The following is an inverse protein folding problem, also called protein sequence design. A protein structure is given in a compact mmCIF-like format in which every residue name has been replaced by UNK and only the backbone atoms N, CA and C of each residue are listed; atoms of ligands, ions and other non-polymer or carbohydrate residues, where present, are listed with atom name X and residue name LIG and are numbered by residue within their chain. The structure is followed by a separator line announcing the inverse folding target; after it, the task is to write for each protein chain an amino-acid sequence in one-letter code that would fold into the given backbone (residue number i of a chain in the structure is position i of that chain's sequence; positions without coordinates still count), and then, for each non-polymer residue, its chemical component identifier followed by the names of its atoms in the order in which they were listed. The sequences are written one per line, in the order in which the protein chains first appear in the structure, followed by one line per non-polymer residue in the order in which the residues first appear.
data_IF_463156566290
#
_entry.id   IF_463156566290
#
_cell.length_a   1.000
_cell.length_b   1.000
_cell.length_c   1.000
_cell.angle_alpha   90.00
_cell.angle_beta   90.00
_cell.angle_gamma   90.00
#
_symmetry.space_group_name_H-M   'P 1'
#
loop_
_entity.id
_entity.type
_entity.pdbx_description
1 polymer ?
#
# COMPACT_ATOMS: atom_id res chain seq x y z
N UNK A 1 1.61 -14.87 -4.42
CA UNK A 1 0.28 -14.45 -3.75
C UNK A 1 0.42 -14.91 -2.01
N UNK A 2 0.10 -13.74 -1.08
CA UNK A 2 0.06 -13.86 -0.06
C UNK A 2 -1.01 -14.47 0.88
N UNK A 3 -1.22 -16.33 0.99
CA UNK A 3 -2.04 -16.63 1.25
C UNK A 3 -2.40 -16.17 2.97
N UNK A 4 -3.36 -15.50 3.27
CA UNK A 4 -4.10 -15.19 4.76
C UNK A 4 -5.32 -16.01 4.93
N UNK A 5 -5.45 -16.25 5.93
CA UNK A 5 -7.24 -16.62 6.37
C UNK A 5 -7.77 -15.58 5.98
N UNK A 6 -9.17 -16.14 6.02
CA UNK A 6 -10.27 -15.09 5.83
C UNK A 6 -11.14 -15.71 7.25
N UNK A 7 -11.75 -14.70 7.81
CA UNK A 7 -12.77 -15.59 9.30
C UNK A 7 -14.16 -14.44 8.90
N UNK A 8 -14.45 -14.43 10.31
CA UNK A 8 -15.76 -13.85 10.25
C UNK A 8 -15.33 -12.16 9.77
N UNK A 9 -16.18 -12.19 8.41
CA UNK A 9 -15.67 -10.82 7.45
C UNK A 9 -16.30 -9.71 8.20
N UNK A 10 -15.74 -8.70 9.12
CA UNK A 10 -16.25 -7.24 9.11
C UNK A 10 -16.39 -6.12 8.12
N UNK A 11 -15.54 -6.49 7.22
CA UNK A 11 -15.89 -5.66 5.75
C UNK A 11 -14.64 -6.58 4.77
N UNK A 12 -15.68 -6.42 3.26
CA UNK A 12 -15.31 -7.01 2.39
C UNK A 12 -15.35 -6.20 1.13
N UNK A 13 -14.09 -6.12 0.22
CA UNK A 13 -14.08 -6.02 -0.94
C UNK A 13 -14.50 -4.24 -0.73
N UNK A 14 -14.13 -3.56 0.04
CA UNK A 14 -14.11 -2.20 -0.23
C UNK A 14 -13.74 -1.38 -0.90
N UNK A 15 -13.60 -0.74 -2.35
CA UNK A 15 -12.49 0.15 -2.79
C UNK A 15 -12.00 1.03 -2.12
N UNK A 16 -10.38 0.92 -2.07
CA UNK A 16 -9.51 2.34 -1.43
C UNK A 16 -9.56 2.99 -1.88
N UNK A 17 -10.18 3.90 -2.94
CA UNK A 17 -10.53 5.19 -3.18
C UNK A 17 -11.98 5.60 -2.65
N UNK A 18 -12.18 4.59 -1.74
CA UNK A 18 -13.33 4.96 -0.53
C UNK A 18 -13.08 5.45 0.74
N UNK A 19 -11.83 4.68 0.81
CA UNK A 19 -11.05 4.56 2.04
C UNK A 19 -9.82 5.99 2.64
N UNK A 20 -10.33 6.36 3.63
CA UNK A 20 -9.63 7.50 4.78
C UNK A 20 -8.38 6.23 5.66
N UNK A 21 -7.21 5.88 5.25
CA UNK A 21 -5.92 5.30 5.36
C UNK A 21 -6.48 5.58 7.31
N UNK A 22 -5.64 6.96 7.63
CA UNK A 22 -6.23 6.75 9.03
C UNK A 22 -7.19 6.86 9.44
N UNK A 23 -8.38 6.65 9.33
CA UNK A 23 -10.06 7.02 10.12
C UNK A 23 -10.37 5.30 9.96
N UNK A 24 -9.97 4.83 8.77
CA UNK A 24 -9.85 3.09 8.74
C UNK A 24 -9.06 2.01 9.84
N UNK A 25 -7.61 2.94 10.03
CA UNK A 25 -6.66 2.45 10.86
C UNK A 25 -7.42 2.75 12.54
N UNK A 26 -7.52 3.98 13.01
CA UNK A 26 -8.57 4.47 14.13
C UNK A 26 -9.61 3.47 14.16
N UNK A 27 -10.21 3.37 13.55
CA UNK A 27 -11.70 2.52 13.32
C UNK A 27 -11.14 0.80 14.17
N UNK A 28 -10.41 0.40 13.41
CA UNK A 28 -9.96 -0.95 13.55
C UNK A 28 -9.25 -1.08 15.34
N UNK A 29 -8.98 0.09 15.16
CA UNK A 29 -7.93 0.39 16.88
C UNK A 29 -9.32 0.40 17.93
N UNK A 30 -10.33 1.11 17.96
CA UNK A 30 -11.25 1.40 18.81
C UNK A 30 -12.26 0.47 18.93
N UNK A 31 -12.80 -0.34 17.60
CA UNK A 31 -13.46 -1.36 17.26
C UNK A 31 -12.63 -2.71 18.31
N UNK A 32 -11.54 -2.28 18.88
CA UNK A 32 -11.02 -3.84 19.57
C UNK A 32 -10.58 -5.00 18.63
N UNK A 33 -10.32 -4.46 17.32
CA UNK A 33 -9.91 -6.04 16.02
C UNK A 33 -8.88 -6.47 16.72
N UNK A 34 -9.28 -8.28 16.34
CA UNK A 34 -8.61 -9.14 16.84
C UNK A 34 -8.83 -10.04 15.48
N UNK A 35 -7.85 -10.32 14.53
CA UNK A 35 -7.75 -10.37 13.35
C UNK A 35 -6.64 -9.89 12.43
N UNK A 36 -7.32 -9.66 10.94
CA UNK A 36 -6.68 -9.17 10.18
C UNK A 36 -6.99 -8.29 9.12
N UNK A 37 -6.57 -7.09 8.78
CA UNK A 37 -6.87 -6.23 7.61
C UNK A 37 -6.06 -6.51 6.24
N UNK A 38 -6.72 -6.49 5.32
CA UNK A 38 -5.94 -7.16 4.10
C UNK A 38 -6.45 -6.03 2.54
N UNK A 39 -5.20 -5.58 2.26
CA UNK A 39 -5.21 -4.70 0.95
C UNK A 39 -4.85 -5.68 0.07
N UNK A 40 -5.75 -5.64 -1.06
CA UNK A 40 -4.71 -5.90 -2.55
C UNK A 40 -5.18 -4.96 -3.46
N UNK A 41 -3.86 -4.89 -3.91
CA UNK A 41 -3.47 -3.83 -4.71
C UNK A 41 -2.77 -4.54 -6.16
N UNK A 42 -3.01 -4.32 -7.37
CA UNK A 42 -2.70 -4.60 -8.67
C UNK A 42 -1.05 -5.13 -8.81
N UNK A 43 -0.44 -4.53 -8.12
CA UNK A 43 1.17 -4.66 -7.71
C UNK A 43 1.82 -5.39 -6.71
N UNK A 44 1.02 -5.21 -5.48
CA UNK A 44 1.11 -5.58 -4.09
C UNK A 44 0.03 -6.00 -3.22
N UNK A 45 0.54 -7.42 -2.22
CA UNK A 45 -0.41 -7.64 -1.21
C UNK A 45 -0.07 -7.10 0.22
N UNK A 46 -0.90 -6.36 0.77
CA UNK A 46 -0.76 -5.75 2.38
C UNK A 46 -1.23 -6.52 3.57
N UNK A 47 -0.82 -6.64 4.43
CA UNK A 47 -1.48 -6.84 5.68
C UNK A 47 -1.46 -6.68 6.80
N UNK A 48 -2.46 -6.29 7.76
CA UNK A 48 -1.82 -5.48 9.00
C UNK A 48 -2.57 -6.15 10.23
N UNK A 49 -2.25 -7.35 11.11
CA UNK A 49 -2.61 -8.12 12.19
C UNK A 49 -2.55 -7.17 13.21
N UNK A 50 -3.97 -7.46 13.88
CA UNK A 50 -4.58 -6.70 14.87
C UNK A 50 -4.91 -7.73 16.12
N UNK A 51 -4.35 -7.29 17.26
CA UNK A 51 -5.17 -8.32 18.60
C UNK A 51 -5.54 -6.68 19.46
N UNK A 52 -6.56 -7.24 20.05
CA UNK A 52 -7.39 -6.36 20.65
C UNK A 52 -7.18 -4.61 20.36
N UNK A 53 -7.30 -4.44 19.24
CA UNK A 53 -7.15 -3.06 18.44
C UNK A 53 -5.72 -2.57 18.91
N UNK A 54 -4.58 -3.02 19.01
CA UNK A 54 -3.31 -3.18 19.02
C UNK A 54 -2.72 -3.67 17.69
N UNK A 55 -2.07 -2.90 16.65
CA UNK A 55 -1.50 -3.00 15.78
C UNK A 55 -0.15 -3.75 15.93
N UNK A 56 -0.24 -5.09 15.54
CA UNK A 56 1.07 -5.76 15.76
C UNK A 56 2.06 -6.17 15.13
N UNK A 57 1.68 -6.40 14.11
CA UNK A 57 2.60 -6.70 12.52
C UNK A 57 1.70 -6.07 11.55
N UNK A 58 2.42 -5.21 10.30
CA UNK A 58 2.03 -4.97 9.04
C UNK A 58 3.25 -5.65 8.24
N UNK A 59 2.61 -5.88 6.94
CA UNK A 59 3.41 -6.55 6.16
C UNK A 59 2.91 -6.26 4.63
N UNK A 60 3.99 -6.36 3.61
CA UNK A 60 3.57 -5.61 2.31
C UNK A 60 4.46 -6.55 1.41
N UNK A 61 4.15 -7.32 0.57
CA UNK A 61 4.36 -8.18 -0.32
C UNK A 61 4.42 -7.43 -1.54
N UNK A 62 5.62 -6.98 -2.51
CA UNK A 62 5.16 -6.76 -3.78
C UNK A 62 6.97 -6.13 -4.49
N UNK A 63 6.49 -6.90 -5.72
CA UNK A 63 7.87 -7.15 -6.44
C UNK A 63 8.89 -8.42 -6.28
N UNK A 64 8.45 -9.42 -5.20
CA UNK A 64 9.13 -10.53 -4.64
C UNK A 64 9.55 -10.29 -3.63
N UNK A 65 9.71 -9.31 -2.85
CA UNK A 65 10.01 -8.39 -1.68
C UNK A 65 9.19 -8.61 -0.49
N UNK A 66 9.56 -8.76 0.82
CA UNK A 66 8.18 -8.81 1.75
C UNK A 66 9.48 -7.33 3.07
N UNK A 67 8.28 -6.98 2.48
CA UNK A 67 8.67 -5.32 3.85
C UNK A 67 7.84 -5.83 4.52
N UNK A 68 8.20 -5.33 5.99
CA UNK A 68 7.61 -5.23 7.31
C UNK A 68 7.33 -4.42 8.08
N UNK A 69 6.41 -4.15 9.17
CA UNK A 69 6.23 -3.25 10.39
C UNK A 69 6.57 -2.01 10.16
N UNK A 70 7.35 -1.38 10.04
CA UNK A 70 7.25 0.27 10.14
C UNK A 70 7.38 0.24 8.88
N UNK A 71 8.35 0.03 7.61
CA UNK A 71 8.72 -0.06 6.26
C UNK A 71 7.47 -0.49 5.79
N UNK A 72 6.47 -1.40 6.04
CA UNK A 72 5.47 -1.89 5.76
C UNK A 72 4.20 -0.71 5.87
N UNK A 73 4.10 -0.41 6.72
CA UNK A 73 3.24 1.04 6.74
C UNK A 73 3.67 1.95 5.90
N UNK A 74 4.60 2.33 5.96
CA UNK A 74 5.24 3.53 5.39
C UNK A 74 5.26 3.51 3.74
N UNK A 75 5.37 1.90 3.02
CA UNK A 75 4.92 0.88 2.00
C UNK A 75 3.33 1.45 1.44
N UNK A 76 2.31 1.13 2.34
CA UNK A 76 1.11 1.64 2.46
C UNK A 76 0.32 2.33 2.42
N UNK A 77 0.83 3.54 3.14
CA UNK A 77 0.83 5.10 2.32
C UNK A 77 0.73 5.11 0.99
N UNK A 78 1.82 5.06 0.31
CA UNK A 78 2.39 4.93 -0.67
C UNK A 78 1.75 4.12 -1.81
N UNK A 79 1.04 3.00 -1.14
CA UNK A 79 0.61 2.43 -2.22
C UNK A 79 -0.85 2.75 -2.19
N UNK A 80 -1.34 3.50 -1.01
CA UNK A 80 -3.21 3.95 -0.79
C UNK A 80 -2.94 5.28 -1.96
N UNK A 81 -2.00 6.02 -1.93
CA UNK A 81 -1.89 7.28 -2.59
C UNK A 81 -1.86 6.42 -4.14
N UNK A 82 -0.82 5.90 -5.12
CA UNK A 82 -0.51 5.78 -5.91
C UNK A 82 -1.11 4.68 -6.61
N UNK A 83 -2.09 3.93 -6.13
CA UNK A 83 -2.78 2.62 -6.66
C UNK A 83 -3.96 3.19 -7.62
N UNK A 84 -3.82 3.30 -8.31
CA UNK A 84 -5.35 3.63 -9.54
C UNK A 84 -6.67 2.47 -9.08
N UNK A 85 -6.49 1.42 -8.11
CA UNK A 85 -7.79 0.62 -7.71
C UNK A 85 -7.03 -0.40 -6.69
N UNK A 86 -7.68 -0.92 -5.98
CA UNK A 86 -7.36 -1.72 -5.09
C UNK A 86 -8.73 -1.90 -4.23
N UNK A 87 -8.44 -3.57 -3.22
CA UNK A 87 -9.59 -3.70 -2.18
C UNK A 87 -8.86 -3.46 -0.74
N UNK A 88 -9.78 -3.14 0.30
CA UNK A 88 -9.62 -3.62 1.45
C UNK A 88 -10.74 -4.34 1.98
N UNK A 89 -10.06 -5.55 2.99
CA UNK A 89 -11.18 -6.66 3.84
C UNK A 89 -10.44 -6.33 5.05
N UNK A 90 -11.40 -6.71 5.94
CA UNK A 90 -11.24 -6.77 7.18
C UNK A 90 -11.76 -8.19 7.79
N UNK A 91 -11.43 -9.14 8.80
CA UNK A 91 -11.40 -10.53 9.31
C UNK A 91 -11.13 -10.84 10.14
N UNK A 92 -12.06 -10.38 11.44
CA UNK A 92 -12.32 -11.02 12.73
C UNK A 92 -11.56 -12.36 12.82
N UNK A 93 -11.13 -12.92 13.66
CA UNK A 93 -10.36 -14.25 14.06
C UNK A 93 -10.23 -14.50 15.16
N UNK A 94 -10.57 -15.48 15.45
CA UNK A 94 -10.55 -16.08 17.10
C UNK A 94 -8.86 -15.85 17.69
N UNK A 95 -8.91 -15.31 18.66
CA UNK A 95 -7.01 -15.16 19.25
C UNK A 95 -6.22 -16.10 19.08
N UNK A 96 -6.74 -17.41 19.17
CA UNK A 96 -5.52 -18.27 18.67
C UNK A 96 -4.76 -18.69 17.18
N UNK A 97 -6.14 -18.13 16.05
CA UNK A 97 -5.44 -18.09 14.65
C UNK A 97 -5.28 -17.01 14.67
N UNK A 98 -5.55 -15.55 15.33
CA UNK A 98 -4.85 -14.63 15.04
C UNK A 98 -3.12 -14.68 15.72
N UNK A 99 -2.90 -15.53 16.65
CA UNK A 99 -1.36 -15.77 17.09
C UNK A 99 -0.89 -16.51 16.26
N UNK A 100 -1.80 -17.63 15.82
CA UNK A 100 -0.78 -18.35 14.50
C UNK A 100 -0.56 -17.41 13.02
N UNK A 101 -1.40 -16.71 13.23
CA UNK A 101 -1.34 -15.79 12.19
C UNK A 101 -0.37 -14.88 12.13
N UNK A 102 0.16 -14.23 13.64
CA UNK A 102 1.38 -13.45 13.62
C UNK A 102 2.29 -14.17 13.10
N UNK A 103 2.79 -15.50 13.60
CA UNK A 103 3.58 -16.53 13.62
C UNK A 103 3.56 -16.48 12.04
N UNK A 104 3.28 -16.54 11.01
CA UNK A 104 2.94 -16.63 9.74
C UNK A 104 3.39 -15.57 9.06
N UNK A 105 3.11 -13.98 9.37
CA UNK A 105 3.58 -12.77 9.08
C UNK A 105 4.96 -12.29 9.76
N UNK A 106 4.76 -12.40 10.81
CA UNK A 106 6.07 -11.95 11.61
C UNK A 106 6.95 -13.02 12.52
N UNK A 107 6.84 -14.49 12.10
CA UNK A 107 7.91 -15.51 12.96
C UNK A 107 9.00 -15.29 12.35
N UNK A 108 9.80 -16.12 12.78
CA UNK A 108 11.57 -16.65 12.08
C UNK A 108 10.84 -17.97 10.92
N UNK A 109 11.64 -18.05 10.54
CA UNK A 109 11.30 -19.46 9.33
C UNK A 109 12.12 -20.66 10.17
N UNK A 110 11.38 -21.58 10.78
CA UNK A 110 11.91 -22.69 11.06
C UNK A 110 12.31 -23.25 9.86
N UNK A 111 11.31 -23.57 9.00
CA UNK A 111 11.76 -24.18 7.79
C UNK A 111 11.31 -23.26 6.99
N UNK A 112 12.39 -23.43 5.69
CA UNK A 112 11.65 -22.74 4.44
C UNK A 112 11.64 -23.11 3.41
N UNK A 113 10.55 -22.94 2.77
CA UNK A 113 10.40 -23.32 1.37
C UNK A 113 10.77 -25.06 0.94
N UNK A 114 11.27 -26.21 1.70
CA UNK A 114 11.58 -27.54 1.77
C UNK A 114 10.80 -28.23 0.96
N UNK A 115 11.16 -29.15 0.23
CA UNK A 115 10.26 -30.41 -0.24
C UNK A 115 9.51 -31.02 0.94
N UNK A 116 8.04 -31.34 0.48
CA UNK A 116 7.76 -32.27 1.95
C UNK A 116 8.47 -33.63 1.53
N UNK A 117 8.74 -34.16 0.68
CA UNK A 117 8.55 -35.41 0.87
C UNK A 117 10.44 -35.80 1.10
N UNK A 118 11.25 -34.72 1.94
CA UNK A 118 12.77 -34.83 2.30
C UNK A 118 12.26 -34.04 3.82
N UNK A 119 11.50 -33.94 4.43
CA UNK A 119 10.90 -33.91 5.95
C UNK A 119 10.22 -35.07 6.26
N UNK A 120 10.75 -35.05 7.27
CA UNK A 120 10.01 -36.37 8.45
C UNK A 120 8.71 -35.84 8.69
N UNK A 121 7.53 -35.24 7.96
CA UNK A 121 6.36 -34.74 8.42
C UNK A 121 5.83 -35.45 10.36
N UNK A 122 5.98 -36.27 10.03
CA UNK A 122 5.48 -37.19 11.51
C UNK A 122 6.24 -35.98 12.53
N UNK A 123 7.64 -36.45 12.59
CA UNK A 123 8.68 -35.89 13.56
C UNK A 123 8.24 -34.29 13.71
N UNK A 124 8.04 -33.76 12.53
CA UNK A 124 7.79 -31.93 12.75
C UNK A 124 6.60 -31.98 13.29
N UNK A 125 5.42 -32.69 13.26
CA UNK A 125 4.31 -32.53 14.17
C UNK A 125 4.69 -32.76 15.45
N UNK A 126 5.34 -34.00 15.80
CA UNK A 126 5.51 -34.62 17.21
C UNK A 126 6.18 -33.33 17.83
N UNK A 127 7.02 -33.03 17.28
CA UNK A 127 8.11 -31.75 17.66
C UNK A 127 7.10 -30.27 17.84
N UNK A 128 6.37 -29.82 17.15
CA UNK A 128 5.50 -28.80 16.91
C UNK A 128 4.52 -29.12 18.86
N UNK A 129 4.08 -30.15 18.87
CA UNK A 129 3.32 -30.55 20.04
C UNK A 129 4.14 -30.66 21.39
N UNK A 130 5.44 -31.34 21.25
CA UNK A 130 6.20 -31.38 22.06
C UNK A 130 6.73 -30.43 22.77
N UNK A 131 7.37 -29.54 21.53
CA UNK A 131 8.02 -27.69 21.95
C UNK A 131 6.92 -26.96 22.56
N UNK A 132 5.32 -27.30 22.50
CA UNK A 132 4.08 -26.19 22.69
C UNK A 132 4.41 -24.95 21.58
N UNK A 133 4.69 -25.40 20.40
CA UNK A 133 5.00 -24.08 19.49
C UNK A 133 3.53 -23.56 19.25
N UNK A 134 3.37 -22.29 19.09
CA UNK A 134 2.57 -21.39 18.50
C UNK A 134 3.20 -21.00 17.29
N UNK A 135 2.59 -21.26 16.19
CA UNK A 135 2.71 -21.51 14.85
C UNK A 135 2.17 -21.62 13.62
N UNK A 136 2.57 -21.22 12.57
CA UNK A 136 1.75 -21.38 11.12
C UNK A 136 2.80 -22.71 10.38
N UNK A 137 2.11 -23.81 10.07
CA UNK A 137 2.60 -24.78 9.12
C UNK A 137 1.74 -24.24 7.56
N UNK A 138 2.68 -23.72 6.29
CA UNK A 138 2.18 -23.62 5.19
C UNK A 138 2.60 -24.76 4.38
N UNK A 139 1.50 -25.36 3.52
CA UNK A 139 2.08 -26.19 2.75
C UNK A 139 1.60 -25.84 1.62
N UNK A 140 2.23 -25.44 -0.01
CA UNK A 140 1.95 -25.39 -1.12
C UNK A 140 2.52 -25.86 -1.93
N UNK A 141 2.30 -25.53 -3.09
CA UNK A 141 2.34 -25.82 -4.96
C UNK A 141 2.43 -24.76 -5.16
N UNK A 142 2.59 -24.06 -6.30
CA UNK A 142 2.87 -22.79 -7.12
C UNK A 142 1.40 -22.69 -7.46
N UNK A 143 0.47 -23.58 -7.67
CA UNK A 143 -0.82 -23.28 -8.05
C UNK A 143 -1.72 -23.05 -6.13
N UNK A 144 -1.15 -24.12 -5.50
CA UNK A 144 -2.32 -24.45 -4.83
C UNK A 144 -1.49 -24.10 -2.79
N UNK A 145 -1.89 -23.56 -2.20
CA UNK A 145 -1.96 -23.68 -0.71
C UNK A 145 -2.70 -23.67 0.46
N UNK A 146 -1.98 -24.19 1.27
CA UNK A 146 -2.97 -24.29 2.56
C UNK A 146 -1.75 -24.15 4.43
N UNK A 147 -2.95 -23.62 5.09
CA UNK A 147 -2.41 -23.40 6.36
C UNK A 147 -3.10 -24.47 7.55
N UNK A 148 -1.90 -24.59 8.42
CA UNK A 148 -2.35 -25.33 9.83
C UNK A 148 -2.08 -24.27 10.32
N UNK A 149 -2.83 -24.21 11.63
CA UNK A 149 -2.31 -23.46 12.63
C UNK A 149 -2.34 -24.03 13.93
N UNK A 150 -1.27 -23.37 14.69
CA UNK A 150 -0.96 -24.11 15.98
C UNK A 150 -0.56 -23.50 17.17
N UNK A 151 -1.81 -23.38 18.03
CA UNK A 151 -1.27 -22.49 19.58
C UNK A 151 -0.78 -23.92 20.90
N UNK A 152 0.12 -23.55 21.58
CA UNK A 152 0.64 -24.34 22.73
C UNK A 152 0.91 -25.95 21.87
N UNK A 153 1.14 -25.99 20.99
CA UNK A 153 1.63 -27.59 20.07
C UNK A 153 -0.01 -28.28 19.72
N UNK A 154 -1.12 -27.35 19.92
CA UNK A 154 -2.03 -28.04 19.55
C UNK A 154 -2.64 -27.51 18.12
N UNK A 155 -3.27 -28.13 17.22
CA UNK A 155 -3.34 -27.50 16.34
C UNK A 155 -5.37 -26.87 16.42
N UNK A 156 -5.28 -25.57 15.85
CA UNK A 156 -6.79 -24.96 16.49
C UNK A 156 -7.42 -24.36 14.94
N UNK A 157 -7.12 -24.56 13.81
CA UNK A 157 -7.75 -24.41 12.48
C UNK A 157 -7.10 -25.05 11.39
N UNK A 158 -7.29 -25.18 9.79
CA UNK A 158 -7.45 -24.95 8.78
C UNK A 158 -7.70 -24.11 7.85
N UNK A 159 -6.91 -23.67 6.69
CA UNK A 159 -7.21 -22.50 5.96
C UNK A 159 -6.15 -23.29 4.72
N UNK A 160 -7.35 -23.02 3.49
CA UNK A 160 -6.61 -23.45 1.89
C UNK A 160 -6.90 -22.24 1.36
N UNK A 161 -6.54 -21.63 -0.02
CA UNK A 161 -7.01 -21.11 -1.20
C UNK A 161 -8.33 -20.51 -1.65
N UNK A 162 -9.61 -21.97 -1.44
CA UNK A 162 -10.47 -22.14 -1.70
C UNK A 162 -11.64 -22.00 -0.76
N UNK A 163 -10.81 -22.25 0.32
CA UNK A 163 -11.43 -21.78 1.81
C UNK A 163 -12.55 -20.35 1.74
N UNK A 164 -13.39 -20.55 2.54
CA UNK A 164 -13.89 -19.17 2.83
C UNK A 164 -13.76 -19.00 4.04
N UNK A 165 -13.62 -19.69 5.44
CA UNK A 165 -13.24 -19.52 6.48
C UNK A 165 -12.54 -20.28 7.21
N UNK A 166 -12.09 -20.82 8.66
CA UNK A 166 -11.52 -21.18 9.06
C UNK A 166 -11.85 -22.79 9.71
N UNK A 167 -11.53 -23.93 8.55
CA UNK A 167 -11.95 -25.15 8.62
C UNK A 167 -11.17 -25.74 10.12
N UNK A 168 -12.24 -26.92 10.47
CA UNK A 168 -11.82 -27.76 11.30
C UNK A 168 -11.26 -28.96 11.19
N UNK A 169 -11.09 -29.24 9.99
CA UNK A 169 -10.48 -30.68 9.02
C UNK A 169 -9.70 -30.29 8.22
N UNK A 170 -8.66 -31.08 8.23
CA UNK A 170 -7.16 -31.24 7.61
C UNK A 170 -7.12 -31.83 5.90
N UNK A 171 -8.09 -32.19 5.83
CA UNK A 171 -8.74 -32.80 4.37
C UNK A 171 -8.24 -32.26 3.24
N UNK A 172 -8.37 -31.00 3.07
CA UNK A 172 -7.55 -30.60 2.02
C UNK A 172 -6.05 -30.07 1.57
N UNK A 173 -5.84 -29.32 2.83
CA UNK A 173 -4.50 -29.16 3.43
C UNK A 173 -3.65 -30.52 3.03
N UNK A 174 -4.25 -31.61 3.39
CA UNK A 174 -3.08 -33.31 3.21
C UNK A 174 -3.31 -33.87 1.53
N UNK A 175 -4.83 -33.23 1.14
CA UNK A 175 -4.70 -33.26 -0.50
C UNK A 175 -3.21 -32.61 -1.36
N UNK A 176 -3.13 -31.07 -0.87
CA UNK A 176 -1.97 -30.28 -1.29
C UNK A 176 -0.53 -30.73 -0.61
N UNK A 177 -0.83 -31.66 0.33
CA UNK A 177 0.84 -32.20 0.77
C UNK A 177 1.11 -33.09 0.28
N UNK A 178 0.03 -33.93 -0.54
CA UNK A 178 0.18 -35.66 -1.36
C UNK A 178 0.69 -35.25 -2.97
N UNK A 179 0.60 -33.57 -3.29
CA UNK A 179 0.60 -33.12 -4.84
C UNK A 179 2.28 -33.24 -5.42
N UNK A 180 2.32 -33.66 -6.31
CA UNK A 180 4.00 -33.74 -6.89
C UNK A 180 4.65 -32.09 -6.58
N UNK A 181 5.93 -31.52 -6.59
CA UNK A 181 6.55 -30.68 -5.61
C UNK A 181 5.66 -30.04 -4.56
N UNK A 182 5.26 -30.36 -3.67
CA UNK A 182 4.43 -29.63 -2.47
C UNK A 182 5.28 -29.36 -1.72
N UNK A 183 5.54 -27.96 -0.90
CA UNK A 183 6.72 -27.37 0.14
C UNK A 183 6.23 -27.20 1.25
N UNK A 184 6.63 -26.82 1.80
CA UNK A 184 6.61 -26.62 3.46
C UNK A 184 7.70 -25.22 3.94
N UNK A 185 6.66 -24.94 4.55
CA UNK A 185 7.27 -23.23 5.51
C UNK A 185 6.52 -23.72 6.96
N UNK A 186 7.73 -23.57 7.74
CA UNK A 186 7.43 -23.32 9.39
C UNK A 186 7.85 -22.35 10.18
N UNK A 187 6.64 -21.19 10.46
CA UNK A 187 6.99 -19.75 11.29
C UNK A 187 6.54 -20.08 12.37
N UNK A 188 7.12 -19.92 13.30
CA UNK A 188 6.83 -19.86 14.90
C UNK A 188 6.81 -18.55 15.58
N UNK A 189 5.67 -18.33 16.18
CA UNK A 189 5.57 -17.23 17.17
C UNK A 189 7.00 -17.02 18.10
N UNK A 190 7.65 -16.38 18.41
CA UNK A 190 8.92 -16.01 19.32
C UNK A 190 7.68 -15.83 20.91
N UNK A 191 8.11 -16.39 21.70
CA UNK A 191 7.99 -15.57 22.71
C UNK A 191 7.93 -14.39 23.22
N UNK A 192 6.96 -14.07 23.37
CA UNK A 192 6.68 -12.50 23.84
C UNK A 192 6.21 -12.77 25.38
N UNK A 193 7.43 -12.16 26.26
CA UNK A 193 6.80 -12.16 27.80
C UNK A 193 5.43 -11.60 28.13
N UNK A 194 4.30 -11.49 27.97
CA UNK A 194 3.50 -10.86 27.37
C UNK A 194 3.16 -9.67 26.72
N UNK A 195 4.51 -9.35 25.94
CA UNK A 195 4.77 -7.68 25.91
C UNK A 195 3.99 -7.57 24.12
N UNK A 196 3.04 -6.97 23.63
CA UNK A 196 2.85 -7.04 22.24
C UNK A 196 2.86 -5.44 22.16
N UNK A 197 3.57 -4.84 21.05
CA UNK A 197 4.35 -3.65 20.69
C UNK A 197 2.74 -3.36 19.57
N UNK A 198 2.34 -2.40 20.25
CA UNK A 198 1.26 -1.57 19.41
C UNK A 198 2.29 -0.77 18.05
N UNK A 199 2.37 -1.07 16.53
CA UNK A 199 3.34 -0.09 15.58
C UNK A 199 2.44 1.20 15.87
N UNK A 200 1.42 0.86 15.80
CA UNK A 200 0.43 2.36 15.30
C UNK A 200 0.67 3.71 16.50
N UNK A 201 1.39 2.91 17.62
CA UNK A 201 1.86 4.04 18.07
C UNK A 201 2.93 4.45 18.12
N UNK A 202 4.00 3.87 17.25
CA UNK A 202 5.16 4.40 16.88
C UNK A 202 5.56 4.89 15.59
N UNK A 203 4.34 5.33 14.84
CA UNK A 203 4.46 5.56 13.69
C UNK A 203 3.21 6.65 13.91
N UNK A 204 3.66 8.16 13.36
CA UNK A 204 1.98 8.87 13.16
C UNK A 204 1.44 8.62 11.56
N UNK A 205 0.24 7.35 11.30
CA UNK A 205 0.14 7.57 10.07
C UNK A 205 -0.66 9.02 9.58
N UNK A 206 -1.38 9.41 10.48
CA UNK A 206 -1.97 10.60 10.77
C UNK A 206 -1.28 11.42 9.29
N UNK A 207 -0.03 12.14 10.38
CA UNK A 207 1.49 12.77 9.56
C UNK A 207 1.66 12.14 8.50
N UNK A 208 1.98 10.56 8.93
CA UNK A 208 2.35 10.62 7.63
C UNK A 208 1.21 10.40 5.75
N UNK A 209 0.58 9.96 6.12
CA UNK A 209 -1.03 10.31 5.46
C UNK A 209 -0.84 11.73 4.79
N UNK A 210 -1.06 12.92 5.34
CA UNK A 210 -0.98 14.43 5.37
C UNK A 210 -0.33 14.94 4.69
N UNK A 211 1.19 14.52 5.11
CA UNK A 211 2.91 14.80 4.43
C UNK A 211 2.45 14.23 3.31
N UNK A 212 2.00 12.84 2.43
CA UNK A 212 1.65 12.03 1.19
C UNK A 212 0.70 12.38 0.55
N UNK A 213 -0.61 12.64 1.06
CA UNK A 213 -1.81 13.36 0.68
C UNK A 213 -2.02 14.85 0.46
N UNK A 214 -1.31 15.34 1.06
CA UNK A 214 -1.55 17.00 1.18
C UNK A 214 -0.31 17.34 0.68
N UNK A 215 -0.66 18.82 -0.42
CA UNK A 215 -0.09 19.68 -0.78
C UNK A 215 1.07 20.18 0.20
N UNK A 216 2.67 20.12 -0.73
CA UNK A 216 3.47 21.19 0.20
C UNK A 216 3.56 22.22 0.80
N UNK A 217 2.16 22.96 0.83
CA UNK A 217 2.08 23.81 1.50
C UNK A 217 0.87 24.37 2.74
N UNK A 218 0.27 23.49 3.19
CA UNK A 218 0.19 23.20 4.79
C UNK A 218 1.64 23.70 5.48
N UNK A 219 1.29 24.49 5.58
CA UNK A 219 2.07 25.97 6.44
C UNK A 219 1.33 25.99 7.97
N UNK A 220 2.03 25.54 9.12
CA UNK A 220 1.65 25.76 10.15
C UNK A 220 0.99 27.04 10.36
N UNK A 221 -0.34 27.36 11.05
CA UNK A 221 -1.16 28.52 10.82
C UNK A 221 -0.05 29.71 12.09
N UNK A 222 0.23 30.57 11.54
CA UNK A 222 0.19 31.68 12.47
C UNK A 222 -1.03 32.43 12.62
N UNK A 223 -0.80 32.74 13.90
CA UNK A 223 -2.05 33.25 14.81
C UNK A 223 -2.59 34.79 13.49
N UNK A 224 -3.97 35.00 14.17
CA UNK A 224 -4.40 35.80 12.90
C UNK A 224 -4.62 37.21 13.85
N UNK A 225 -4.22 37.98 13.00
CA UNK A 225 -4.40 39.68 13.21
C UNK A 225 -5.38 40.01 12.35
N UNK A 226 -6.39 40.94 12.16
CA UNK A 226 -7.50 41.20 11.87
C UNK A 226 -7.22 42.22 11.05
N UNK A 227 -8.78 42.56 9.70
CA UNK A 227 -8.85 43.57 9.44
C UNK A 227 -7.93 44.64 7.74
N UNK A 228 -8.52 45.27 6.93
CA UNK A 228 -9.50 45.27 6.55
C UNK A 228 -9.97 45.39 4.86
N UNK A 229 -10.91 44.84 4.30
CA UNK A 229 -11.33 44.73 2.91
C UNK A 229 -11.72 46.09 2.19
N UNK A 230 -11.70 46.40 1.21
CA UNK A 230 -12.20 47.23 0.27
C UNK A 230 -12.85 46.75 -1.07
N UNK A 231 -13.50 46.79 -1.54
CA UNK A 231 -14.30 46.41 -3.20
C UNK A 231 -14.05 47.43 -4.28
N UNK A 232 -13.62 46.58 -5.68
CA UNK A 232 -13.84 47.54 -6.75
C UNK A 232 -14.57 46.49 -7.80
N UNK A 233 -15.84 47.32 -8.45
CA UNK A 233 -16.79 46.65 -9.15
C UNK A 233 -16.39 46.85 -10.74
N UNK A 234 -16.88 46.25 -11.67
CA UNK A 234 -16.42 45.42 -13.16
C UNK A 234 -16.94 46.09 -14.24
N UNK A 235 -16.00 45.59 -15.50
CA UNK A 235 -16.41 45.64 -16.93
C UNK A 235 -15.60 46.70 -17.16
N UNK A 236 -15.22 46.56 -19.34
CA UNK A 236 -15.35 45.51 -20.10
C UNK A 236 -14.62 45.16 -20.86
N UNK A 237 -14.85 44.37 -21.82
CA UNK A 237 -13.69 43.63 -22.95
C UNK A 237 -13.32 44.42 -23.80
N UNK A 238 -11.95 43.85 -24.65
CA UNK A 238 -11.76 43.98 -26.18
C UNK A 238 -10.74 42.67 -26.28
N UNK A 239 -10.97 41.94 -27.29
CA UNK A 239 -10.68 41.20 -28.49
C UNK A 239 -9.58 41.30 -28.36
N UNK A 240 -8.23 39.91 -28.81
CA UNK A 240 -7.67 39.37 -29.69
C UNK A 240 -7.37 37.82 -29.14
N UNK A 241 -7.07 37.13 -30.37
CA UNK A 241 -7.25 35.39 -30.66
C UNK A 241 -5.73 35.11 -30.25
N UNK A 242 -5.13 35.35 -28.89
CA UNK A 242 -3.98 34.70 -28.24
C UNK A 242 -5.03 34.00 -27.41
N UNK A 243 -4.77 32.59 -27.06
CA UNK A 243 -5.21 31.62 -26.45
C UNK A 243 -4.51 32.57 -25.09
N UNK A 244 -5.82 33.01 -23.78
CA UNK A 244 -5.01 33.10 -22.82
C UNK A 244 -3.96 32.45 -21.85
N UNK A 245 -2.91 33.62 -21.37
CA UNK A 245 -1.79 32.81 -20.38
C UNK A 245 -2.26 31.60 -19.63
N UNK A 246 -3.68 31.51 -19.17
CA UNK A 246 -4.20 30.75 -18.48
C UNK A 246 -4.70 29.15 -19.31
N UNK A 247 -5.29 29.48 -20.77
CA UNK A 247 -5.49 28.70 -21.02
C UNK A 247 -4.44 27.95 -21.57
N UNK A 248 -2.93 28.75 -21.74
CA UNK A 248 -2.01 27.53 -22.20
C UNK A 248 -1.21 27.22 -20.88
N UNK A 249 -1.36 27.66 -19.91
CA UNK A 249 -1.11 27.03 -18.55
C UNK A 249 -1.92 25.68 -18.31
N UNK A 250 -2.97 25.60 -18.59
CA UNK A 250 -3.72 24.66 -18.55
C UNK A 250 -3.72 23.53 -19.40
N UNK A 251 -3.06 23.74 -20.78
CA UNK A 251 -3.26 22.71 -22.09
C UNK A 251 -1.78 22.38 -21.61
N UNK A 252 -0.52 23.16 -21.26
CA UNK A 252 0.62 22.10 -20.44
C UNK A 252 0.22 21.24 -20.11
N UNK A 253 -0.61 21.79 -18.68
CA UNK A 253 -1.05 20.96 -17.45
C UNK A 253 -1.70 19.59 -17.77
N UNK A 254 -2.50 19.61 -18.94
CA UNK A 254 -3.51 18.47 -19.26
C UNK A 254 -2.44 17.31 -20.28
N UNK A 255 -1.19 18.03 -21.16
CA UNK A 255 -0.51 17.40 -21.97
C UNK A 255 1.01 16.98 -21.18
N UNK A 256 1.20 16.98 -19.89
CA UNK A 256 1.80 16.45 -18.87
C UNK A 256 1.13 15.19 -18.15
N UNK A 257 -0.25 15.87 -17.71
CA UNK A 257 -1.09 14.76 -17.16
C UNK A 257 -1.39 13.43 -18.60
N UNK A 258 -1.24 13.77 -19.90
CA UNK A 258 -2.12 12.56 -20.34
C UNK A 258 -0.90 11.95 -20.98
N UNK A 259 0.38 12.29 -20.97
CA UNK A 259 1.71 11.51 -21.08
C UNK A 259 2.66 11.39 -19.95
N UNK A 260 2.35 11.42 -18.76
CA UNK A 260 2.88 11.40 -17.54
C UNK A 260 2.59 10.69 -16.55
N UNK A 261 0.91 10.96 -16.84
CA UNK A 261 -0.26 10.66 -15.33
C UNK A 261 -0.04 12.19 -14.14
N UNK A 262 -0.72 12.01 -13.67
CA UNK A 262 -1.36 13.36 -12.70
C UNK A 262 -0.08 13.75 -12.08
N UNK A 263 1.04 12.99 -11.81
CA UNK A 263 2.49 13.37 -11.39
C UNK A 263 3.33 14.17 -12.43
N UNK A 264 3.06 13.81 -14.05
CA UNK A 264 3.33 15.03 -14.69
C UNK A 264 2.61 16.02 -14.85
N UNK A 265 1.48 16.08 -14.40
CA UNK A 265 0.98 17.55 -14.40
C UNK A 265 1.53 18.37 -12.96
N UNK A 266 1.80 17.35 -12.25
CA UNK A 266 2.14 18.19 -10.96
C UNK A 266 3.62 18.55 -11.20
N UNK A 267 4.04 17.60 -11.65
CA UNK A 267 5.33 18.08 -12.48
C UNK A 267 5.59 19.39 -13.23
N UNK A 268 4.76 19.52 -14.26
CA UNK A 268 4.52 20.55 -14.45
C UNK A 268 4.22 21.94 -14.56
N UNK A 269 3.23 22.08 -12.91
CA UNK A 269 2.83 22.74 -12.67
C UNK A 269 4.26 23.47 -11.15
N UNK A 270 4.65 22.61 -10.72
CA UNK A 270 6.26 23.21 -10.05
C UNK A 270 6.83 23.60 -10.79
N UNK A 271 7.73 22.91 -12.35
CA UNK A 271 8.40 23.80 -13.23
C UNK A 271 7.95 24.97 -13.89
N UNK A 272 6.75 24.78 -13.61
CA UNK A 272 5.98 26.76 -13.99
C UNK A 272 6.52 27.45 -12.87
N UNK A 273 6.10 26.87 -11.69
CA UNK A 273 6.55 27.79 -10.56
C UNK A 273 7.68 28.48 -10.35
N UNK A 274 8.90 27.43 -10.65
CA UNK A 274 9.93 27.46 -10.36
C UNK A 274 10.92 28.49 -11.78
N UNK A 275 9.92 28.65 -12.46
CA UNK A 275 10.54 29.52 -13.75
C UNK A 275 9.88 30.80 -13.66
N UNK A 276 8.88 30.97 -12.96
CA UNK A 276 8.09 32.21 -12.49
C UNK A 276 6.88 32.31 -13.24
N UNK A 277 6.66 32.03 -13.84
CA UNK A 277 4.86 31.36 -14.66
C UNK A 277 5.14 31.46 -16.19
N UNK A 278 3.70 30.54 -16.62
CA UNK A 278 4.12 30.56 -17.97
C UNK A 278 3.94 31.34 -18.90
N UNK A 279 4.41 32.96 -18.74
CA UNK A 279 4.84 34.00 -19.27
C UNK A 279 6.22 33.98 -19.47
N UNK A 280 6.78 33.46 -18.27
CA UNK A 280 8.47 32.91 -18.72
C UNK A 280 8.74 31.86 -19.86
N UNK A 281 8.15 31.28 -19.95
CA UNK A 281 8.03 30.11 -21.22
C UNK A 281 7.94 30.86 -22.83
N UNK A 282 7.98 32.15 -23.07
CA UNK A 282 8.49 32.96 -24.21
C UNK A 282 10.14 33.22 -23.99
N UNK A 283 10.64 33.19 -23.39
CA UNK A 283 11.90 33.00 -23.04
C UNK A 283 12.77 31.39 -23.55
N UNK A 284 13.69 31.40 -24.58
CA UNK A 284 14.02 30.40 -24.88
C UNK A 284 14.73 29.70 -23.81
N UNK A 285 15.15 30.14 -22.90
CA UNK A 285 16.64 29.82 -21.90
C UNK A 285 15.81 29.17 -20.92
N UNK A 286 14.46 29.94 -20.79
CA UNK A 286 13.60 29.62 -19.54
C UNK A 286 12.88 28.32 -19.89
N UNK A 287 12.60 28.04 -20.84
CA UNK A 287 11.75 26.86 -21.97
C UNK A 287 12.66 25.72 -22.14
N UNK A 288 13.86 26.01 -22.17
CA UNK A 288 15.19 25.00 -22.37
C UNK A 288 14.91 24.38 -20.89
N UNK A 289 15.21 24.94 -19.93
CA UNK A 289 14.92 24.64 -18.22
C UNK A 289 14.13 23.80 -17.75
N UNK A 290 12.96 24.61 -18.27
CA UNK A 290 11.55 23.81 -17.60
C UNK A 290 11.33 22.52 -18.35
N UNK A 291 11.76 22.33 -19.66
CA UNK A 291 11.42 21.15 -20.48
C UNK A 291 12.83 20.01 -19.91
N UNK A 292 14.06 20.28 -19.46
CA UNK A 292 15.37 19.52 -19.21
C UNK A 292 14.48 19.35 -17.40
N UNK A 293 13.84 20.07 -17.17
CA UNK A 293 13.46 19.43 -15.23
C UNK A 293 12.32 18.88 -15.68
N UNK A 294 10.95 19.20 -16.60
CA UNK A 294 10.46 17.65 -16.44
C UNK A 294 10.53 16.72 -17.20
N UNK A 295 12.22 16.90 -18.19
CA UNK A 295 12.38 15.12 -18.17
C UNK A 295 12.87 14.24 -17.31
N UNK A 296 13.85 15.57 -16.44
CA UNK A 296 14.76 14.55 -15.22
C UNK A 296 13.19 14.02 -14.53
N UNK A 297 12.59 15.23 -14.10
CA UNK A 297 11.64 14.40 -13.11
C UNK A 297 10.41 13.24 -13.81
N UNK A 298 10.31 13.10 -14.96
CA UNK A 298 9.37 11.84 -15.65
C UNK A 298 9.90 11.17 -16.18
N UNK A 299 11.60 10.40 -15.65
CA UNK A 299 12.49 9.65 -16.29
C UNK A 299 11.97 8.31 -15.58
N UNK A 300 11.34 8.33 -14.64
CA UNK A 300 10.82 7.29 -13.70
C UNK A 300 9.51 7.08 -14.01
N UNK A 301 8.76 7.74 -14.39
CA UNK A 301 7.08 7.65 -14.66
C UNK A 301 6.87 7.24 -16.14
N UNK A 302 7.84 7.51 -17.10
CA UNK A 302 7.29 7.24 -18.78
C UNK A 302 8.41 7.20 -19.84
N UNK A 303 8.04 5.92 -20.48
CA UNK A 303 9.32 5.33 -21.27
C UNK A 303 9.39 6.78 -22.28
N UNK A 304 10.85 6.88 -22.72
CA UNK A 304 11.96 8.27 -23.28
C UNK A 304 11.35 8.43 -24.47
N UNK A 305 10.18 8.04 -25.06
CA UNK A 305 9.77 8.16 -26.34
C UNK A 305 8.00 8.53 -26.35
N UNK A 306 7.64 8.76 -24.71
CA UNK A 306 6.36 9.37 -24.87
C UNK A 306 6.88 10.54 -24.04
N UNK A 307 8.00 10.89 -23.11
CA UNK A 307 8.98 11.79 -22.75
C UNK A 307 9.43 12.95 -23.59
N UNK A 308 9.69 12.32 -24.92
CA UNK A 308 9.71 13.19 -25.94
C UNK A 308 8.97 13.72 -27.03
N UNK A 309 7.80 13.32 -26.78
CA UNK A 309 6.42 13.44 -27.53
C UNK A 309 6.21 14.51 -26.79
N UNK A 310 5.86 14.06 -25.41
CA UNK A 310 5.32 15.15 -24.38
C UNK A 310 6.15 16.46 -24.79
N UNK A 311 7.37 16.48 -24.88
CA UNK A 311 8.53 17.68 -25.19
C UNK A 311 8.13 18.52 -25.93
N UNK A 312 7.94 18.18 -27.32
CA UNK A 312 7.84 18.36 -28.51
C UNK A 312 6.33 19.50 -28.38
N UNK A 313 5.14 18.36 -27.74
CA UNK A 313 3.62 18.93 -27.48
C UNK A 313 3.47 19.90 -26.83
N UNK A 314 4.47 20.22 -26.13
CA UNK A 314 4.42 21.50 -25.00
C UNK A 314 5.11 22.40 -25.81
N UNK A 315 6.34 22.39 -26.41
CA UNK A 315 7.05 23.55 -27.19
C UNK A 315 5.92 23.99 -28.23
N UNK A 316 5.30 23.07 -28.50
CA UNK A 316 3.89 23.36 -29.96
C UNK A 316 3.20 24.50 -29.00
N UNK A 317 2.97 23.99 -27.48
CA UNK A 317 1.82 25.12 -26.98
C UNK A 317 2.36 26.37 -26.77
N UNK A 318 3.27 26.09 -25.76
CA UNK A 318 4.09 27.50 -25.61
C UNK A 318 4.69 28.39 -26.72
N UNK A 319 4.88 27.83 -28.32
CA UNK A 319 4.57 29.00 -28.97
C UNK A 319 3.79 29.69 -29.95
N UNK A 320 2.34 29.38 -29.16
CA UNK A 320 1.12 30.12 -28.81
C UNK A 320 1.00 30.97 -27.90
N UNK A 321 1.95 31.46 -27.07
CA UNK A 321 1.94 32.49 -26.07
C UNK A 321 2.87 33.76 -26.74
#
# INVERSE_FOLDING_TARGET
MFLLPKGNPLAENVPISKLQLPDALEKLKNGKLTGCAIFDFPAADCALVYDEGKLVTAIVHRDGNEIKDQAALQSLVELMLLASSGTFSVYALSKDITLAVMALVGGPATIDSQEIKLIDFKALLDRIKTEQMTATLKIYTPERAGLIFYRNGATVGFFHDASTGIETSAGEVQQIAGLPGARVDLRVLADTDGFVLDLAGLIDIRALWEASSGNPFATPAPTAVAAPSEPTAPAPAAAASTLSADEIEAAIFDLANRFVGKLGRTLAEKELMNIGSVASLKDPDKLQEFLAAIEKGSKLLASSNKIKEMKEAISAQAAQL
#
